data_IF_254031751586
#
_entry.id   IF_254031751586
#
_cell.length_a   1.000
_cell.length_b   1.000
_cell.length_c   1.000
_cell.angle_alpha   90.00
_cell.angle_beta   90.00
_cell.angle_gamma   90.00
#
_symmetry.space_group_name_H-M   'P 1'
#
loop_
_entity.id
_entity.type
_entity.pdbx_description
1 polymer ?
#
# COMPACT_ATOMS: atom_id res chain seq x y z
N UNK A 1 16.36 -13.93 14.98
CA UNK A 1 15.83 -14.78 13.80
C UNK A 1 15.15 -13.94 12.54
N UNK A 2 15.71 -13.72 11.44
CA UNK A 2 15.09 -12.87 10.98
C UNK A 2 13.88 -13.84 9.87
N UNK A 3 12.59 -12.80 10.26
CA UNK A 3 10.93 -13.70 9.99
C UNK A 3 10.45 -12.82 8.69
N UNK A 4 10.23 -13.41 7.02
CA UNK A 4 9.61 -13.06 6.18
C UNK A 4 8.29 -12.75 6.58
N UNK A 5 7.20 -12.03 6.12
CA UNK A 5 6.03 -11.86 6.80
C UNK A 5 5.34 -11.12 5.61
N UNK A 6 4.27 -12.46 5.13
CA UNK A 6 3.71 -12.07 3.95
C UNK A 6 2.48 -11.28 4.09
N UNK A 7 2.49 -9.57 3.72
CA UNK A 7 1.93 -8.99 3.83
C UNK A 7 1.34 -8.39 2.54
N UNK A 8 -0.58 -8.06 2.26
CA UNK A 8 -0.83 -7.60 0.90
C UNK A 8 -1.41 -6.60 0.86
N UNK A 9 -1.28 -5.34 -0.30
CA UNK A 9 -1.42 -4.14 -0.14
C UNK A 9 -2.56 -4.13 -1.52
N UNK A 10 -3.51 -3.41 -1.48
CA UNK A 10 -4.73 -3.42 -2.52
C UNK A 10 -4.52 -2.21 -2.69
N UNK A 11 -4.68 -1.71 -4.03
CA UNK A 11 -5.69 0.03 -4.61
C UNK A 11 -6.45 -0.23 -5.72
N UNK A 12 -7.45 0.76 -5.61
CA UNK A 12 -8.56 0.18 -6.65
C UNK A 12 -9.29 1.34 -6.44
N UNK A 13 -9.44 2.03 -7.98
CA UNK A 13 -9.96 3.52 -8.53
C UNK A 13 -11.00 3.05 -9.23
N UNK A 14 -12.38 4.16 -9.18
CA UNK A 14 -13.41 3.58 -10.07
C UNK A 14 -13.57 3.42 -11.82
N UNK A 15 -12.31 3.81 -12.19
CA UNK A 15 -12.20 3.70 -13.24
C UNK A 15 -10.78 2.84 -13.72
N UNK A 16 -10.17 2.59 -12.72
CA UNK A 16 -8.78 1.95 -12.81
C UNK A 16 -9.04 0.23 -12.97
N UNK A 17 -7.77 -0.34 -13.17
CA UNK A 17 -7.69 -1.56 -12.37
C UNK A 17 -7.09 -1.65 -10.86
N UNK A 18 -7.14 -2.60 -10.56
CA UNK A 18 -7.02 -2.88 -9.62
C UNK A 18 -5.25 -2.97 -9.24
N UNK A 19 -4.47 -2.94 -8.33
CA UNK A 19 -3.32 -3.30 -8.16
C UNK A 19 -3.40 -3.74 -7.06
N UNK A 20 -2.27 -4.82 -6.73
CA UNK A 20 -1.73 -5.40 -5.80
C UNK A 20 -0.36 -6.06 -5.56
N UNK A 21 -0.28 -5.73 -4.21
CA UNK A 21 1.31 -6.03 -3.95
C UNK A 21 1.45 -7.02 -2.83
N UNK A 22 2.09 -8.28 -2.84
CA UNK A 22 2.64 -9.18 -1.97
C UNK A 22 3.72 -9.38 -2.42
N UNK A 23 4.81 -8.46 -2.17
CA UNK A 23 6.07 -8.43 -2.14
C UNK A 23 7.03 -9.35 -3.42
N UNK A 24 6.30 -9.54 -4.27
CA UNK A 24 6.06 -10.29 -5.86
C UNK A 24 5.56 -9.64 -6.67
N UNK A 25 6.46 -9.20 -7.68
CA UNK A 25 6.48 -8.44 -8.83
C UNK A 25 6.06 -8.98 -9.75
N UNK A 26 4.66 -8.77 -10.33
CA UNK A 26 4.40 -8.46 -12.23
C UNK A 26 2.90 -8.36 -12.56
N UNK A 27 2.11 -7.35 -13.29
CA UNK A 27 1.60 -6.60 -14.02
C UNK A 27 0.44 -7.38 -14.72
N UNK A 28 -0.81 -6.49 -14.89
CA UNK A 28 -1.64 -6.71 -15.75
C UNK A 28 -2.56 -5.69 -16.20
N UNK A 29 -2.64 -5.23 -17.10
CA UNK A 29 -3.34 -3.78 -18.22
C UNK A 29 -5.24 -3.87 -17.66
N UNK A 30 -5.97 -3.57 -17.70
CA UNK A 30 -6.05 -1.43 -18.77
C UNK A 30 -6.94 -0.52 -18.04
N UNK A 31 -7.54 0.22 -18.76
CA UNK A 31 -8.11 1.57 -19.10
C UNK A 31 -7.04 2.73 -18.21
N UNK A 32 -6.94 2.62 -17.11
CA UNK A 32 -5.83 3.51 -16.42
C UNK A 32 -4.55 2.21 -15.46
N UNK A 33 -3.36 2.36 -15.58
CA UNK A 33 -2.13 1.31 -15.39
C UNK A 33 -2.06 1.69 -13.76
N UNK A 34 -2.80 1.68 -12.94
CA UNK A 34 -2.42 1.54 -11.53
C UNK A 34 -1.26 0.50 -11.55
N UNK A 35 0.14 1.25 -10.77
CA UNK A 35 0.80 0.16 -10.19
C UNK A 35 0.86 0.22 -8.43
N UNK A 36 1.27 -0.66 -7.75
CA UNK A 36 2.00 -0.33 -6.46
C UNK A 36 3.08 -0.91 -5.95
N UNK A 37 4.09 -0.74 -5.30
CA UNK A 37 5.19 -0.74 -4.68
C UNK A 37 5.53 -0.98 -3.43
N UNK A 38 5.50 -1.86 -3.10
CA UNK A 38 5.90 -1.86 -1.06
C UNK A 38 7.43 -2.04 -1.16
N UNK A 39 7.74 -1.13 -0.16
CA UNK A 39 9.54 -1.22 -0.02
C UNK A 39 9.80 -1.10 1.40
N UNK A 40 10.89 -2.05 1.85
CA UNK A 40 10.77 -1.95 3.86
C UNK A 40 11.99 -2.71 3.96
N UNK A 41 12.62 -2.74 4.79
CA UNK A 41 13.97 -3.14 5.46
C UNK A 41 13.59 -5.08 5.06
N UNK A 42 14.67 -5.24 4.74
CA UNK A 42 14.97 -6.65 4.37
C UNK A 42 14.81 -7.43 5.37
N UNK A 43 14.75 -7.06 6.33
CA UNK A 43 14.96 -7.48 8.48
C UNK A 43 14.26 -7.25 8.63
N UNK A 44 13.75 -7.28 9.64
CA UNK A 44 12.71 -6.64 11.00
C UNK A 44 13.43 -7.22 12.09
N UNK A 45 13.35 -6.60 13.46
CA UNK A 45 13.55 -7.17 14.75
C UNK A 45 12.06 -7.56 15.30
N UNK A 46 12.16 -8.08 16.05
CA UNK A 46 10.81 -8.51 16.78
C UNK A 46 10.57 -7.83 17.98
N UNK A 47 9.68 -6.88 18.37
CA UNK A 47 9.41 -5.94 19.32
C UNK A 47 9.86 -4.78 18.35
N UNK A 48 10.92 -4.45 17.76
CA UNK A 48 11.31 -2.77 17.16
C UNK A 48 10.48 -2.83 16.19
N UNK A 49 9.64 -1.17 16.29
CA UNK A 49 9.13 -0.76 15.06
C UNK A 49 10.04 -0.75 13.81
N UNK A 50 9.15 -0.76 12.77
CA UNK A 50 9.83 -0.03 11.44
C UNK A 50 8.92 0.70 10.20
N UNK A 51 8.97 0.92 9.63
CA UNK A 51 8.75 2.07 8.26
C UNK A 51 8.76 1.25 7.39
N UNK A 52 7.86 0.88 6.46
CA UNK A 52 7.71 0.51 5.24
C UNK A 52 6.72 1.06 4.43
N UNK A 53 6.84 1.50 3.35
CA UNK A 53 6.25 2.67 2.32
C UNK A 53 5.83 1.88 0.94
N UNK A 54 4.19 2.49 0.86
CA UNK A 54 3.72 1.74 -0.57
C UNK A 54 3.55 2.91 -1.60
N UNK A 55 3.69 2.59 -2.84
CA UNK A 55 3.86 3.84 -3.89
C UNK A 55 2.79 3.16 -4.62
N UNK A 56 2.01 4.03 -4.91
CA UNK A 56 0.58 3.59 -5.59
C UNK A 56 1.15 4.61 -7.30
N UNK A 57 0.99 4.27 -8.39
CA UNK A 57 1.68 5.34 -9.08
C UNK A 57 0.20 4.69 -10.59
N UNK A 58 -0.04 6.13 -10.93
CA UNK A 58 -1.17 5.91 -12.14
C UNK A 58 -0.08 5.96 -13.14
N UNK A 59 0.76 4.87 -13.97
CA UNK A 59 1.37 5.06 -15.19
C UNK A 59 0.83 4.56 -16.59
N UNK A 60 -0.73 5.58 -16.14
CA UNK A 60 -1.29 6.21 -17.81
C UNK A 60 -1.02 7.32 -17.88
N UNK A 61 -1.22 7.57 -19.33
CA UNK A 61 -0.11 8.78 -19.81
C UNK A 61 -1.38 9.79 -20.05
N UNK A 62 -2.69 9.44 -20.27
CA UNK A 62 -3.90 10.79 -20.89
C UNK A 62 -4.67 10.42 -19.56
N UNK A 63 -5.26 9.32 -18.77
CA UNK A 63 -6.43 9.48 -18.09
C UNK A 63 -6.32 9.37 -16.07
N UNK A 64 -7.18 9.90 -15.75
CA UNK A 64 -6.98 9.78 -14.00
C UNK A 64 -7.81 9.02 -13.51
N UNK A 65 -6.99 8.15 -12.85
CA UNK A 65 -7.50 7.35 -11.62
C UNK A 65 -7.93 7.59 -10.64
N UNK A 66 -9.51 7.85 -10.82
CA UNK A 66 -10.36 8.65 -9.49
C UNK A 66 -10.79 7.77 -8.05
N UNK A 67 -10.92 8.54 -7.43
CA UNK A 67 -11.25 8.06 -6.04
C UNK A 67 -10.48 6.40 -5.83
N UNK A 68 -9.24 6.74 -5.52
CA UNK A 68 -8.56 5.45 -5.31
C UNK A 68 -8.44 5.38 -3.81
N UNK A 69 -9.07 3.64 -3.83
CA UNK A 69 -8.98 3.60 -2.54
C UNK A 69 -8.00 2.05 -1.86
N UNK A 70 -7.38 2.37 -1.06
CA UNK A 70 -6.52 2.03 -0.28
C UNK A 70 -6.62 1.24 0.65
N UNK A 71 -6.17 -0.30 0.92
CA UNK A 71 -6.37 -1.26 1.52
C UNK A 71 -5.03 -1.99 1.68
N UNK A 72 -4.26 -2.17 2.73
CA UNK A 72 -3.17 -3.09 3.35
C UNK A 72 -3.68 -3.77 4.53
N UNK A 73 -3.09 -5.08 4.06
CA UNK A 73 -3.88 -6.29 5.13
C UNK A 73 -2.73 -6.53 5.95
N UNK A 74 -3.17 -6.53 7.47
CA UNK A 74 -2.14 -6.36 8.80
C UNK A 74 -2.18 -8.03 8.60
N UNK A 75 -0.66 -8.88 8.58
CA UNK A 75 -0.40 -10.32 9.19
C UNK A 75 -0.39 -10.56 10.31
N UNK A 76 -0.67 -11.77 10.59
CA UNK A 76 -0.47 -12.04 11.91
C UNK A 76 0.99 -11.96 12.28
N UNK A 77 1.00 -11.67 13.83
CA UNK A 77 2.62 -11.32 14.61
C UNK A 77 3.02 -10.08 13.64
N UNK A 78 1.95 -9.43 13.29
CA UNK A 78 2.60 -7.68 13.14
C UNK A 78 1.51 -7.31 14.11
N UNK A 79 1.94 -5.54 14.36
CA UNK A 79 0.48 -4.85 14.14
C UNK A 79 0.96 -3.50 13.96
N UNK A 80 -0.04 -2.45 13.29
CA UNK A 80 0.52 -1.39 12.72
C UNK A 80 0.13 -0.17 13.64
N UNK A 81 0.94 0.56 13.42
CA UNK A 81 1.03 1.72 14.71
C UNK A 81 0.36 3.20 14.29
N UNK A 82 1.33 3.20 12.92
CA UNK A 82 0.51 4.50 12.30
C UNK A 82 0.57 4.17 11.01
N UNK A 83 -0.37 5.11 10.31
CA UNK A 83 -0.36 5.17 8.65
C UNK A 83 -0.60 6.49 8.62
N UNK A 84 0.49 6.86 7.51
CA UNK A 84 0.21 8.58 6.52
C UNK A 84 0.44 8.39 5.21
N UNK A 85 -0.40 9.26 4.45
CA UNK A 85 -0.33 9.13 2.95
C UNK A 85 0.13 10.49 2.47
N UNK A 86 0.75 10.41 1.29
CA UNK A 86 0.90 11.84 0.75
C UNK A 86 -0.19 12.62 0.26
N UNK A 87 -0.90 12.04 -0.11
CA UNK A 87 -2.48 12.62 -0.48
C UNK A 87 -3.48 11.78 -0.18
N UNK A 88 -4.75 12.37 -0.20
CA UNK A 88 -5.88 11.92 0.58
C UNK A 88 -6.20 11.44 1.95
N UNK A 89 -6.57 10.31 2.92
CA UNK A 89 -6.85 10.30 3.87
C UNK A 89 -6.54 8.90 3.92
N UNK A 90 -5.90 8.11 4.98
CA UNK A 90 -5.90 6.75 5.43
C UNK A 90 -6.03 7.02 7.09
N UNK A 91 -6.54 5.55 7.21
CA UNK A 91 -6.72 4.68 8.95
C UNK A 91 -6.12 3.84 9.21
N UNK A 92 -5.85 3.39 10.46
CA UNK A 92 -5.87 1.90 10.51
C UNK A 92 -7.21 1.86 11.23
N UNK A 93 -8.17 0.40 10.81
CA UNK A 93 -8.98 0.46 11.06
C UNK A 93 -9.38 -0.86 11.76
N UNK A 94 -10.68 -0.49 12.72
CA UNK A 94 -10.49 -1.69 13.77
C UNK A 94 -10.51 -3.18 14.04
N UNK A 95 -9.80 -3.78 12.54
CA UNK A 95 -9.51 -5.28 12.80
C UNK A 95 -7.76 -5.26 12.60
N UNK A 96 -7.26 -3.88 12.30
CA UNK A 96 -5.85 -3.76 12.61
C UNK A 96 -5.26 -3.51 11.18
N UNK A 97 -6.07 -3.17 10.21
CA UNK A 97 -5.80 -2.80 8.50
C UNK A 97 -5.63 -1.58 8.56
N UNK A 98 -4.53 -1.04 7.43
CA UNK A 98 -4.21 0.15 7.03
C UNK A 98 -5.19 0.00 5.71
N UNK A 99 -6.18 1.48 6.22
CA UNK A 99 -7.36 1.52 5.03
C UNK A 99 -7.42 3.12 4.68
N UNK A 100 -7.85 3.53 3.54
CA UNK A 100 -7.99 4.56 3.01
C UNK A 100 -8.53 5.14 1.87
N UNK A 101 -8.65 6.38 1.54
CA UNK A 101 -9.40 7.03 -0.09
C UNK A 101 -7.74 7.87 -0.17
N UNK A 102 -7.39 7.74 -1.18
CA UNK A 102 -6.14 8.44 -1.72
C UNK A 102 -6.17 9.59 -2.45
N UNK A 103 -7.74 9.78 -2.65
CA UNK A 103 -8.53 10.48 -3.81
C UNK A 103 -8.24 10.40 -5.25
N UNK A 104 -8.12 11.54 -6.19
CA UNK A 104 -7.68 11.33 -7.72
C UNK A 104 -5.90 11.15 -7.80
N UNK A 105 -5.99 10.30 -8.65
CA UNK A 105 -4.35 10.36 -9.17
C UNK A 105 -4.20 10.45 -10.45
N UNK A 106 -3.81 11.34 -10.87
CA UNK A 106 -3.52 11.96 -12.51
C UNK A 106 -2.29 11.36 -13.02
N UNK A 107 -2.46 11.13 -14.47
CA UNK A 107 -1.27 10.54 -14.86
C UNK A 107 0.03 10.72 -15.00
N UNK A 108 0.82 9.72 -14.27
CA UNK A 108 2.30 9.86 -13.84
C UNK A 108 2.27 10.22 -12.44
N UNK A 109 1.68 10.23 -11.98
CA UNK A 109 1.63 10.95 -10.38
C UNK A 109 1.54 9.21 -9.42
N UNK A 110 2.52 9.40 -8.83
CA UNK A 110 3.00 8.37 -7.59
C UNK A 110 2.27 9.26 -6.08
N UNK A 111 1.51 7.95 -5.78
CA UNK A 111 0.81 8.63 -4.24
C UNK A 111 1.68 7.51 -3.13
N UNK A 112 2.02 7.99 -1.99
CA UNK A 112 2.80 6.94 -1.31
C UNK A 112 2.66 6.94 0.16
N UNK A 113 1.79 5.54 0.93
CA UNK A 113 1.18 5.35 1.79
C UNK A 113 2.37 4.76 2.59
N UNK A 114 2.83 5.31 3.53
CA UNK A 114 3.77 4.94 4.77
C UNK A 114 3.13 4.54 6.25
N UNK A 115 3.98 3.08 6.62
CA UNK A 115 3.02 2.69 7.49
C UNK A 115 4.04 2.18 8.69
N UNK A 116 3.68 2.57 9.72
CA UNK A 116 5.00 2.08 10.89
C UNK A 116 4.12 0.76 11.51
N UNK A 117 5.04 -0.01 11.35
CA UNK A 117 4.78 -1.63 12.25
C UNK A 117 5.68 -2.18 13.20
N UNK A 118 5.21 -2.58 13.90
CA UNK A 118 5.87 -3.57 14.57
C UNK A 118 5.61 -5.16 14.66
N UNK A 119 6.63 -6.31 15.02
CA UNK A 119 6.58 -7.51 15.04
C UNK A 119 6.31 -7.63 16.54
N UNK A 120 5.35 -8.66 16.39
CA UNK A 120 4.74 -8.90 17.38
C UNK A 120 5.48 -10.50 17.94
N UNK A 121 5.68 -10.97 19.16
CA UNK A 121 6.02 -12.92 19.30
C UNK A 121 5.40 -14.07 18.66
#
# INVERSE_FOLDING_TARGET
MARTIPNTANAKGTNTNDATDTFSITAGNPITNLSLTKTGPATVVVGVPFDYTISITNNDATETALSVAFTDNHPNGVVFNTVSSSAGLVSINGTGDAVGNLGDIAPGITVTVTINATVTP
#
